data_IF_509467027695
#
_entry.id   IF_509467027695
#
_cell.length_a   1.000
_cell.length_b   1.000
_cell.length_c   1.000
_cell.angle_alpha   90.00
_cell.angle_beta   90.00
_cell.angle_gamma   90.00
#
_symmetry.space_group_name_H-M   'P 1'
#
loop_
_entity.id
_entity.type
_entity.pdbx_description
1 polymer ?
#
# COMPACT_ATOMS: atom_id res chain seq x y z
N UNK A 1 -12.36 21.55 -6.86
CA UNK A 1 -12.45 20.41 -5.48
C UNK A 1 -13.95 19.60 -6.02
N UNK A 2 -14.60 20.01 -6.35
CA UNK A 2 -16.26 19.34 -7.10
C UNK A 2 -15.79 18.64 -8.37
N UNK A 3 -14.71 18.63 -8.64
CA UNK A 3 -14.58 17.74 -10.04
C UNK A 3 -13.81 16.81 -9.91
N UNK A 4 -13.11 16.73 -8.68
CA UNK A 4 -12.32 15.87 -8.36
C UNK A 4 -12.91 14.75 -7.56
N UNK A 5 -13.75 14.75 -6.87
CA UNK A 5 -14.63 13.72 -5.52
C UNK A 5 -15.96 13.25 -7.14
N UNK A 6 -15.94 14.28 -7.88
CA UNK A 6 -17.48 13.78 -9.07
C UNK A 6 -16.50 12.55 -9.52
N UNK A 7 -15.42 12.95 -10.39
CA UNK A 7 -14.47 11.76 -10.91
C UNK A 7 -13.93 10.27 -10.54
N UNK A 8 -14.52 10.73 -8.90
CA UNK A 8 -14.07 9.42 -7.94
C UNK A 8 -15.48 8.51 -7.67
N UNK A 9 -16.84 9.68 -7.46
CA UNK A 9 -17.64 8.80 -7.31
C UNK A 9 -18.75 8.30 -8.36
N UNK A 10 -18.42 9.07 -9.71
CA UNK A 10 -19.01 8.47 -10.47
C UNK A 10 -17.94 7.91 -12.10
N UNK A 11 -18.43 6.72 -12.42
CA UNK A 11 -17.54 6.02 -13.43
C UNK A 11 -17.88 6.96 -14.77
N UNK A 12 -19.42 7.48 -14.54
CA UNK A 12 -19.42 8.11 -15.88
C UNK A 12 -18.81 9.06 -16.08
N UNK A 13 -18.08 9.80 -15.56
CA UNK A 13 -17.20 11.12 -15.55
C UNK A 13 -15.94 10.87 -15.43
N UNK A 14 -15.37 9.95 -15.73
CA UNK A 14 -13.85 9.42 -16.50
C UNK A 14 -13.36 10.88 -17.15
N UNK A 15 -12.92 11.68 -16.26
CA UNK A 15 -12.31 12.59 -17.37
C UNK A 15 -11.22 12.34 -18.10
N UNK A 16 -11.08 11.52 -18.57
CA UNK A 16 -10.03 10.80 -19.67
C UNK A 16 -10.64 11.68 -21.12
N UNK A 17 -11.40 12.30 -21.38
CA UNK A 17 -11.48 13.21 -22.55
C UNK A 17 -11.44 14.68 -22.41
N UNK A 18 -10.64 15.40 -22.88
CA UNK A 18 -9.75 16.87 -23.11
C UNK A 18 -11.64 17.79 -23.28
N UNK A 19 -12.26 17.00 -24.02
CA UNK A 19 -14.02 17.17 -24.08
C UNK A 19 -14.54 17.47 -23.09
N UNK A 20 -14.38 16.98 -21.68
CA UNK A 20 -15.29 16.17 -20.52
C UNK A 20 -14.80 17.29 -19.42
N UNK A 21 -14.38 18.16 -19.83
CA UNK A 21 -14.32 19.55 -19.32
C UNK A 21 -15.42 20.51 -19.37
N UNK A 22 -16.78 19.88 -19.61
CA UNK A 22 -17.94 20.90 -19.12
C UNK A 22 -18.28 21.98 -18.00
N UNK A 23 -18.18 22.78 -17.96
CA UNK A 23 -18.59 24.03 -17.37
C UNK A 23 -19.71 23.73 -16.16
N UNK A 24 -20.42 22.86 -16.59
CA UNK A 24 -21.77 22.69 -15.72
C UNK A 24 -21.35 21.19 -14.89
N UNK A 25 -21.54 21.68 -13.98
CA UNK A 25 -21.24 20.56 -12.89
C UNK A 25 -22.48 20.52 -12.03
N UNK A 26 -23.39 21.16 -12.45
CA UNK A 26 -25.00 21.30 -11.64
C UNK A 26 -26.11 20.23 -11.33
N UNK A 27 -25.63 19.01 -12.25
CA UNK A 27 -26.64 17.75 -12.15
C UNK A 27 -25.97 16.65 -11.72
N UNK A 28 -25.32 16.00 -10.80
CA UNK A 28 -24.50 14.73 -10.64
C UNK A 28 -25.20 14.18 -9.39
N UNK A 29 -26.19 13.31 -9.66
CA UNK A 29 -27.00 12.56 -8.66
C UNK A 29 -25.67 11.84 -7.74
N UNK A 30 -25.39 12.22 -6.50
CA UNK A 30 -24.58 11.51 -5.75
C UNK A 30 -24.96 9.97 -5.24
N UNK A 31 -25.34 9.08 -6.52
CA UNK A 31 -25.56 8.07 -5.87
C UNK A 31 -24.15 7.10 -4.34
N UNK A 32 -25.06 7.49 -3.06
CA UNK A 32 -23.83 7.41 -1.94
C UNK A 32 -23.44 6.15 -1.59
N UNK A 33 -23.53 5.02 -2.17
CA UNK A 33 -23.16 3.64 -2.01
C UNK A 33 -21.58 2.97 -2.37
N UNK A 34 -21.31 2.54 -3.42
CA UNK A 34 -19.95 1.96 -3.82
C UNK A 34 -19.04 2.91 -3.60
N UNK A 35 -18.49 4.06 -4.42
CA UNK A 35 -17.96 4.90 -3.77
C UNK A 35 -17.70 5.22 -2.30
N UNK A 36 -18.67 5.46 -1.45
CA UNK A 36 -18.45 5.31 0.38
C UNK A 36 -17.87 4.36 0.47
N UNK A 37 -18.08 2.80 0.07
CA UNK A 37 -17.89 1.81 0.52
C UNK A 37 -16.00 1.48 0.01
N UNK A 38 -15.63 1.86 -0.69
CA UNK A 38 -14.79 1.88 -1.15
C UNK A 38 -13.60 2.73 -0.60
N UNK A 39 -13.92 3.94 0.03
CA UNK A 39 -12.91 4.88 0.55
C UNK A 39 -13.40 4.63 2.06
N UNK A 40 -14.30 3.17 2.56
CA UNK A 40 -14.01 2.59 3.57
C UNK A 40 -12.79 0.99 3.56
N UNK A 41 -13.00 0.84 2.73
CA UNK A 41 -11.99 -0.43 2.37
C UNK A 41 -10.59 0.29 2.23
N UNK A 42 -10.43 1.82 1.85
CA UNK A 42 -8.95 2.04 1.88
C UNK A 42 -8.90 3.07 3.07
N UNK A 43 -9.38 3.40 3.72
CA UNK A 43 -9.06 3.86 5.04
C UNK A 43 -8.77 2.50 6.44
N UNK A 44 -9.54 1.60 5.98
CA UNK A 44 -8.96 0.36 6.91
C UNK A 44 -7.10 -0.17 6.03
N UNK A 45 -6.40 0.21 5.32
CA UNK A 45 -5.43 0.28 5.00
C UNK A 45 -4.59 1.12 5.51
N UNK A 46 -5.39 2.71 5.67
CA UNK A 46 -4.44 3.70 6.67
C UNK A 46 -4.40 3.25 7.86
N UNK A 47 -5.46 3.16 8.51
CA UNK A 47 -6.11 2.73 9.95
C UNK A 47 -4.90 1.42 10.18
N UNK A 48 -4.76 0.24 9.22
CA UNK A 48 -3.27 -0.38 9.41
C UNK A 48 -2.13 0.33 9.49
N UNK A 49 -1.82 1.06 8.48
CA UNK A 49 -0.15 1.97 8.46
C UNK A 49 -0.33 2.23 9.58
N UNK A 50 -1.39 3.12 10.22
CA UNK A 50 -0.87 3.83 11.41
C UNK A 50 -0.54 2.52 12.79
N UNK A 51 -1.72 1.83 12.58
CA UNK A 51 -1.76 0.37 13.77
C UNK A 51 -0.20 0.03 13.55
N UNK A 52 0.62 -0.20 12.28
CA UNK A 52 1.86 -0.80 12.63
C UNK A 52 3.22 -0.01 12.49
N UNK A 53 2.67 1.47 12.42
CA UNK A 53 3.77 2.60 12.86
C UNK A 53 3.88 2.92 14.16
N UNK A 54 2.64 2.72 15.12
CA UNK A 54 3.04 2.81 16.74
C UNK A 54 3.42 1.60 17.48
N UNK A 55 3.01 0.39 16.67
CA UNK A 55 3.83 -0.85 16.98
C UNK A 55 5.13 -0.63 16.50
N UNK A 56 5.59 -0.47 15.52
CA UNK A 56 7.10 0.08 14.90
C UNK A 56 7.70 0.85 16.67
N UNK A 57 7.30 1.97 16.94
CA UNK A 57 7.46 2.92 18.19
C UNK A 57 7.58 2.37 19.27
N UNK A 58 6.53 1.08 19.68
CA UNK A 58 6.46 0.65 20.43
C UNK A 58 7.61 -0.46 20.53
N UNK A 59 7.41 -1.15 19.44
CA UNK A 59 8.97 -1.61 19.49
C UNK A 59 10.75 -1.41 20.20
N UNK A 60 10.64 0.37 19.05
CA UNK A 60 11.86 0.48 19.21
C UNK A 60 12.70 0.87 20.53
N UNK A 61 12.53 0.74 21.70
CA UNK A 61 13.00 -0.03 22.85
C UNK A 61 13.55 -0.77 23.37
N UNK A 62 13.43 -2.02 22.19
CA UNK A 62 13.55 -3.22 21.83
C UNK A 62 15.04 -3.22 21.05
N UNK A 63 15.06 -2.82 20.06
CA UNK A 63 16.21 -2.27 18.95
C UNK A 63 17.16 -1.97 19.09
N UNK A 64 18.26 -2.68 19.47
CA UNK A 64 19.93 -2.13 19.72
C UNK A 64 20.65 -2.88 18.99
N UNK A 65 20.57 -3.15 17.81
CA UNK A 65 21.23 -3.45 16.87
C UNK A 65 21.08 -2.57 15.48
N UNK A 66 22.30 -2.19 14.85
CA UNK A 66 22.18 -1.15 13.82
C UNK A 66 20.77 -1.09 13.00
N UNK A 67 20.72 -2.52 12.40
CA UNK A 67 19.62 -2.62 11.63
C UNK A 67 18.33 -2.65 11.94
N UNK A 68 18.04 -2.57 13.13
CA UNK A 68 16.75 -3.03 13.95
C UNK A 68 16.38 -1.04 13.43
N UNK A 69 17.56 -0.46 14.42
CA UNK A 69 17.67 1.24 14.11
C UNK A 69 17.42 1.87 12.46
N UNK A 70 18.17 0.80 11.71
CA UNK A 70 17.31 1.14 10.06
C UNK A 70 15.83 0.57 9.31
N UNK A 71 15.88 -0.63 9.79
CA UNK A 71 14.52 -0.93 9.45
C UNK A 71 12.92 0.10 9.96
N UNK A 72 13.46 0.36 11.34
CA UNK A 72 12.30 1.39 12.43
C UNK A 72 12.43 2.24 11.45
N UNK A 73 13.87 3.24 10.76
CA UNK A 73 13.54 4.67 10.12
C UNK A 73 12.93 4.92 9.13
N UNK A 74 12.91 3.15 8.01
CA UNK A 74 12.53 3.03 6.68
C UNK A 74 11.11 2.77 6.31
N UNK A 75 10.49 2.17 7.57
CA UNK A 75 9.32 1.31 7.78
C UNK A 75 8.51 2.21 8.85
N UNK A 76 9.02 3.74 9.39
CA UNK A 76 8.14 4.55 10.12
C UNK A 76 7.43 5.42 9.23
N UNK A 77 8.43 5.57 8.20
CA UNK A 77 8.04 6.69 7.18
C UNK A 77 7.23 6.23 6.12
N UNK A 78 6.95 5.06 6.11
CA UNK A 78 6.26 4.92 4.69
C UNK A 78 4.76 5.05 5.39
N UNK A 79 4.48 5.49 6.62
CA UNK A 79 3.50 6.26 6.61
C UNK A 79 2.82 7.15 6.16
N UNK A 80 3.67 8.11 5.62
CA UNK A 80 3.35 9.16 4.92
C UNK A 80 3.35 9.07 3.32
N UNK A 81 3.80 8.01 3.46
CA UNK A 81 3.98 7.70 1.59
C UNK A 81 2.95 6.90 1.39
N UNK A 82 1.90 6.47 2.14
CA UNK A 82 0.67 5.75 1.95
C UNK A 82 -0.29 6.66 2.04
N UNK A 83 -0.34 7.36 2.72
CA UNK A 83 -1.39 8.87 2.99
C UNK A 83 -1.24 9.33 1.81
N UNK A 84 -0.22 9.70 1.70
CA UNK A 84 -0.26 10.58 0.33
C UNK A 84 -0.21 9.55 -1.53
N UNK A 85 -0.35 8.42 -1.13
CA UNK A 85 -0.96 8.19 -2.34
C UNK A 85 -2.28 7.56 -2.45
N UNK A 86 -2.57 7.82 -1.20
CA UNK A 86 -4.36 7.24 -0.97
C UNK A 86 -4.79 8.99 -1.17
N UNK A 87 -4.05 10.04 -1.27
CA UNK A 87 -4.42 11.03 -1.65
C UNK A 87 -4.37 11.33 -2.83
N UNK A 88 -3.60 10.66 -3.71
CA UNK A 88 -3.45 11.19 -4.57
C UNK A 88 -4.48 9.81 -5.82
N UNK A 89 -4.59 9.38 -5.10
CA UNK A 89 -6.22 8.27 -5.78
C UNK A 89 -6.88 8.05 -5.59
N UNK A 90 -7.99 9.15 -4.36
CA UNK A 90 -8.57 10.06 -4.28
C UNK A 90 -9.11 10.73 -5.15
N UNK A 91 -7.90 11.34 -5.75
CA UNK A 91 -8.13 12.84 -6.56
C UNK A 91 -8.03 12.15 -7.74
N UNK A 92 -8.09 11.01 -8.20
CA UNK A 92 -8.08 10.14 -9.40
C UNK A 92 -6.36 10.84 -10.58
N UNK A 93 -5.51 10.84 -9.35
CA UNK A 93 -4.11 11.06 -9.99
C UNK A 93 -3.40 9.80 -10.15
N UNK A 94 -3.87 8.91 -10.99
CA UNK A 94 -3.55 7.66 -10.35
C UNK A 94 -1.67 7.43 -11.61
N UNK A 95 -1.44 8.12 -11.99
CA UNK A 95 0.05 8.63 -12.26
C UNK A 95 1.24 9.04 -11.52
N UNK A 96 1.19 10.17 -10.73
CA UNK A 96 0.96 10.24 -9.61
C UNK A 96 1.57 9.58 -8.33
N UNK A 97 0.79 9.03 -8.50
CA UNK A 97 0.92 7.49 -7.27
C UNK A 97 1.31 6.84 -7.44
N UNK A 98 2.01 6.33 -9.11
CA UNK A 98 2.74 5.01 -8.99
C UNK A 98 4.08 5.22 -8.95
N UNK A 99 4.87 6.16 -8.51
CA UNK A 99 6.22 6.55 -8.32
C UNK A 99 6.03 6.30 -6.46
N UNK A 100 5.12 7.21 -5.87
CA UNK A 100 5.29 6.31 -4.84
C UNK A 100 5.05 4.70 -4.48
N UNK A 101 3.87 4.65 -5.27
CA UNK A 101 3.23 2.88 -4.33
C UNK A 101 4.76 1.99 -5.12
N UNK A 102 5.69 2.48 -5.95
CA UNK A 102 7.26 2.13 -5.93
C UNK A 102 8.19 2.28 -5.00
N UNK A 103 8.04 3.55 -4.53
CA UNK A 103 8.91 4.12 -3.16
C UNK A 103 8.55 3.17 -2.12
N UNK A 104 7.43 2.77 -1.44
CA UNK A 104 6.99 1.89 -0.86
C UNK A 104 7.52 0.36 -0.96
N UNK A 105 7.20 -0.35 -1.94
CA UNK A 105 7.68 -1.61 -2.42
C UNK A 105 9.28 -1.56 -2.30
N UNK A 106 9.98 -0.93 -3.03
CA UNK A 106 11.53 -0.50 -2.54
C UNK A 106 12.10 -0.62 -1.52
N UNK A 107 11.36 0.51 -0.66
CA UNK A 107 11.40 1.02 0.66
C UNK A 107 11.36 -0.60 1.96
N UNK A 108 10.10 -1.17 1.88
CA UNK A 108 9.62 -2.36 2.16
C UNK A 108 10.79 -3.16 1.78
N UNK A 109 11.15 -3.93 0.86
CA UNK A 109 12.00 -4.53 0.04
C UNK A 109 13.18 -4.93 0.87
N UNK A 110 13.89 -3.29 0.81
CA UNK A 110 15.17 -2.99 1.38
C UNK A 110 15.06 -3.65 2.83
N UNK A 111 13.99 -2.66 3.54
CA UNK A 111 13.87 -2.78 5.14
C UNK A 111 14.04 -4.09 5.67
N UNK A 112 12.80 -5.56 4.37
CA UNK A 112 13.43 -6.92 4.78
C UNK A 112 14.81 -7.17 4.71
N UNK A 113 15.11 -7.10 3.38
CA UNK A 113 16.47 -7.24 3.42
C UNK A 113 17.64 -6.97 3.81
N UNK A 114 17.46 -6.10 5.07
CA UNK A 114 18.65 -5.71 5.97
C UNK A 114 18.61 -6.63 7.42
N UNK A 115 17.28 -7.05 7.43
CA UNK A 115 17.15 -7.99 8.65
C UNK A 115 18.42 -8.74 9.20
N UNK A 116 19.24 -8.35 10.23
CA UNK A 116 19.87 -9.46 10.70
C UNK A 116 21.41 -9.29 9.75
N UNK A 117 21.78 -8.40 9.38
CA UNK A 117 23.15 -8.54 8.78
C UNK A 117 23.78 -7.27 9.27
N UNK A 118 25.29 -7.27 9.30
CA UNK A 118 26.02 -6.42 9.78
C UNK A 118 26.09 -4.92 9.11
N UNK A 119 26.17 -3.97 9.94
CA UNK A 119 26.43 -2.58 9.57
C UNK A 119 27.45 -2.23 8.24
N UNK A 120 28.31 -2.88 8.19
CA UNK A 120 29.33 -2.55 6.65
C UNK A 120 28.55 -2.90 5.32
N UNK A 121 27.43 -5.08 5.70
CA UNK A 121 26.79 -5.29 4.53
C UNK A 121 25.40 -4.12 4.11
N UNK A 122 25.11 -3.20 5.09
CA UNK A 122 23.31 -2.63 4.99
C UNK A 122 24.11 -1.19 4.11
N UNK A 123 25.52 -1.11 4.35
CA UNK A 123 25.60 0.65 4.32
C UNK A 123 26.33 0.42 2.66
N UNK A 124 26.36 -0.88 2.11
CA UNK A 124 27.04 -1.28 0.48
C UNK A 124 25.29 -1.76 -0.10
N UNK A 125 24.46 -1.78 0.70
CA UNK A 125 23.65 -2.40 -0.16
C UNK A 125 22.65 -1.30 -0.98
N UNK A 126 21.68 -1.37 -2.35
CA UNK A 126 21.57 -0.52 -3.07
C UNK A 126 19.54 -0.88 -2.76
N UNK A 127 18.90 0.13 -2.47
CA UNK A 127 17.82 -0.03 -2.20
C UNK A 127 17.21 -0.42 -3.44
N UNK A 128 17.23 -0.38 -4.64
CA UNK A 128 16.51 -0.85 -5.66
C UNK A 128 16.67 -2.12 -5.96
N UNK A 129 17.32 -2.47 -5.52
CA UNK A 129 18.37 -4.00 -5.75
C UNK A 129 17.68 -4.98 -5.15
N UNK A 130 16.97 -4.59 -3.62
CA UNK A 130 16.61 -5.43 -3.38
C UNK A 130 14.85 -6.21 -3.28
N UNK A 131 14.49 -5.87 -4.03
CA UNK A 131 12.91 -6.23 -4.72
C UNK A 131 12.57 -8.06 -4.65
N UNK A 132 14.09 -8.54 -5.29
CA UNK A 132 13.68 -9.88 -5.20
C UNK A 132 13.70 -10.87 -3.46
N UNK A 133 13.88 -10.06 -2.26
CA UNK A 133 13.62 -10.22 -1.41
C UNK A 133 12.29 -10.26 -0.67
N UNK A 134 11.09 -9.96 -1.49
CA UNK A 134 9.89 -10.01 -1.14
C UNK A 134 8.99 -11.07 -1.33
N UNK A 135 9.94 -11.44 -1.86
CA UNK A 135 9.31 -13.36 -2.80
C UNK A 135 9.70 -14.26 -1.17
N UNK A 136 10.46 -14.16 -0.71
CA UNK A 136 10.49 -14.63 0.39
C UNK A 136 9.13 -14.54 1.55
N UNK A 137 8.53 -13.11 1.40
CA UNK A 137 7.41 -12.54 2.23
C UNK A 137 6.14 -13.03 1.68
N UNK A 138 6.14 -12.37 -0.13
CA UNK A 138 5.12 -12.75 -0.63
C UNK A 138 5.23 -13.58 -2.31
N UNK A 139 5.10 -14.74 -2.33
CA UNK A 139 5.52 -15.21 -3.71
C UNK A 139 5.02 -14.24 -4.95
N UNK A 140 6.36 -14.23 -5.56
CA UNK A 140 5.25 -13.67 -7.10
C UNK A 140 5.26 -11.92 -6.87
N UNK A 141 5.57 -11.17 -5.40
CA UNK A 141 5.55 -9.68 -5.16
C UNK A 141 6.51 -9.13 -5.91
N UNK A 142 7.61 -9.62 -6.48
CA UNK A 142 8.60 -9.07 -7.08
C UNK A 142 8.04 -8.27 -8.42
N UNK A 143 7.02 -9.27 -8.86
CA UNK A 143 6.92 -8.82 -10.57
C UNK A 143 6.19 -7.54 -10.34
N UNK A 144 5.97 -6.83 -9.17
CA UNK A 144 4.98 -5.66 -9.20
C UNK A 144 5.68 -4.43 -9.81
N UNK A 145 7.05 -4.66 -9.51
CA UNK A 145 8.21 -3.54 -9.91
C UNK A 145 8.28 -3.13 -11.23
N UNK A 146 7.98 -4.18 -11.89
CA UNK A 146 8.54 -3.75 -13.34
C UNK A 146 7.31 -3.07 -13.82
N UNK A 147 5.79 -3.16 -13.51
CA UNK A 147 4.76 -2.35 -14.09
C UNK A 147 4.99 -1.46 -13.73
N UNK A 148 5.68 -1.17 -12.21
CA UNK A 148 5.85 0.22 -11.63
C UNK A 148 6.63 0.66 -12.18
N UNK A 149 7.76 0.24 -12.46
CA UNK A 149 8.80 0.77 -13.40
C UNK A 149 8.79 1.98 -14.39
N UNK A 150 8.00 0.77 -15.54
CA UNK A 150 7.62 1.51 -16.72
C UNK A 150 6.80 2.89 -16.61
N UNK A 151 5.92 2.75 -15.93
CA UNK A 151 4.80 3.89 -15.53
C UNK A 151 5.57 4.99 -14.73
N UNK A 152 5.99 4.73 -13.76
CA UNK A 152 6.86 5.72 -13.59
C UNK A 152 7.94 6.17 -14.16
N UNK A 153 8.16 5.63 -14.97
CA UNK A 153 9.51 6.47 -15.52
C UNK A 153 8.98 6.57 -17.47
N UNK A 154 7.47 7.35 -17.54
CA UNK A 154 6.64 7.16 -18.72
C UNK A 154 7.83 6.35 -19.88
N UNK A 155 7.85 5.15 -19.61
CA UNK A 155 8.44 4.23 -21.08
C UNK A 155 7.80 4.92 -22.48
N UNK A 156 8.22 4.84 -23.07
CA UNK A 156 7.45 5.30 -24.56
C UNK A 156 5.87 3.91 -24.80
N UNK A 157 6.14 2.89 -24.38
CA UNK A 157 5.34 1.81 -24.51
C UNK A 157 3.89 2.36 -23.61
N UNK A 158 3.98 2.76 -22.70
CA UNK A 158 2.81 3.61 -21.77
C UNK A 158 2.48 5.02 -21.98
N UNK A 159 3.14 5.15 -22.69
CA UNK A 159 2.67 7.37 -22.81
C UNK A 159 1.81 7.04 -23.65
N UNK A 160 1.27 5.88 -24.74
CA UNK A 160 -0.17 6.48 -25.92
C UNK A 160 -1.05 6.00 -24.05
N UNK A 161 -1.20 5.54 -23.65
CA UNK A 161 -2.16 5.49 -22.34
C UNK A 161 -2.43 6.78 -21.69
N UNK A 162 -1.77 7.91 -21.86
CA UNK A 162 -1.58 9.21 -20.93
C UNK A 162 -1.58 10.25 -21.76
N UNK A 163 -2.01 10.10 -22.93
CA UNK A 163 -1.91 11.06 -23.97
C UNK A 163 -2.92 11.06 -25.32
N UNK A 164 -3.47 12.20 -25.49
CA UNK A 164 -4.71 12.08 -26.08
C UNK A 164 -4.40 13.09 -26.95
N UNK A 165 -5.13 12.53 -28.61
CA UNK A 165 -4.96 13.28 -29.60
C UNK A 165 -6.61 13.40 -30.44
N UNK A 166 -6.46 14.51 -30.15
CA UNK A 166 -8.02 15.07 -30.88
C UNK A 166 -7.59 15.37 -32.02
N UNK A 167 -7.87 14.69 -33.12
CA UNK A 167 -7.56 14.42 -34.52
C UNK A 167 -8.35 15.35 -35.35
N UNK A 168 -9.62 15.89 -34.33
CA UNK A 168 -10.78 16.92 -35.06
C UNK A 168 -10.28 18.19 -35.29
N UNK A 169 -9.75 18.61 -33.93
CA UNK A 169 -9.01 19.68 -33.20
C UNK A 169 -7.95 20.26 -33.25
N UNK A 170 -7.28 19.24 -33.87
CA UNK A 170 -5.31 19.06 -33.63
C UNK A 170 -4.97 19.63 -32.46
N UNK A 171 -5.49 18.96 -31.21
CA UNK A 171 -5.31 19.17 -30.43
C UNK A 171 -4.21 17.37 -29.30
N UNK A 172 -3.66 18.38 -28.93
CA UNK A 172 -2.85 17.20 -27.95
C UNK A 172 -3.45 17.35 -26.28
N UNK A 173 -4.19 16.54 -25.50
CA UNK A 173 -4.51 16.46 -24.53
C UNK A 173 -3.50 15.22 -23.69
N UNK A 174 -3.08 15.76 -22.27
CA UNK A 174 -2.90 14.63 -21.57
C UNK A 174 -3.85 14.43 -20.25
N UNK A 175 -4.31 12.89 -19.99
CA UNK A 175 -4.85 12.11 -19.14
C UNK A 175 -4.08 12.10 -18.12
N UNK A 176 -4.06 13.14 -17.19
CA UNK A 176 -3.96 13.42 -15.71
C UNK A 176 -4.43 12.88 -14.68
N UNK A 177 -5.75 12.49 -14.86
CA UNK A 177 -6.76 11.63 -13.93
C UNK A 177 -7.64 11.06 -14.53
N UNK A 178 -8.19 9.78 -14.13
CA UNK A 178 -8.88 8.44 -13.91
C UNK A 178 -9.65 8.32 -12.89
N UNK A 179 -10.84 8.07 -12.70
CA UNK A 179 -11.36 7.21 -11.36
C UNK A 179 -10.91 5.85 -11.64
N UNK A 180 -11.69 5.34 -12.94
CA UNK A 180 -11.27 3.99 -12.88
C UNK A 180 -10.06 3.03 -12.98
N UNK A 181 -9.25 3.90 -13.12
CA UNK A 181 -7.23 3.82 -13.17
C UNK A 181 -6.86 3.83 -11.79
N UNK A 182 -7.40 5.15 -10.90
CA UNK A 182 -7.13 5.33 -9.37
C UNK A 182 -7.95 3.95 -8.66
N UNK A 183 -8.69 3.19 -8.85
CA UNK A 183 -9.45 2.11 -8.61
C UNK A 183 -8.65 0.59 -8.73
N UNK A 184 -8.37 0.67 -9.72
CA UNK A 184 -7.50 -0.85 -10.48
C UNK A 184 -5.74 -0.47 -9.08
N UNK A 185 -5.68 0.65 -8.86
CA UNK A 185 -4.57 0.87 -8.26
C UNK A 185 -4.78 0.76 -6.68
N UNK A 186 -5.68 0.35 -5.80
CA UNK A 186 -6.16 0.11 -4.71
C UNK A 186 -5.96 -0.68 -4.22
N UNK A 187 -6.22 -2.09 -4.98
CA UNK A 187 -5.43 -3.07 -5.00
C UNK A 187 -3.75 -3.34 -4.06
N UNK A 188 -2.99 -2.21 -5.45
CA UNK A 188 -1.73 -2.16 -5.17
C UNK A 188 -1.79 -1.95 -3.47
N UNK A 189 -2.13 -0.86 -3.09
CA UNK A 189 -2.15 -0.90 -1.49
C UNK A 189 -2.10 -1.88 -0.75
N UNK A 190 -2.97 -2.42 -1.00
CA UNK A 190 -3.32 -3.83 -0.01
C UNK A 190 -2.42 -4.50 -0.08
N UNK A 191 -1.88 -5.03 -0.97
CA UNK A 191 -0.77 -5.61 -1.24
C UNK A 191 0.74 -5.28 -0.65
N UNK A 192 0.64 -3.71 -0.94
CA UNK A 192 2.22 -3.17 -0.01
C UNK A 192 1.30 -3.16 1.80
N UNK A 193 0.54 -3.07 1.94
CA UNK A 193 -0.08 -2.89 3.62
C UNK A 193 0.22 -4.50 3.84
N UNK A 194 -0.01 -5.75 3.35
CA UNK A 194 0.60 -7.20 3.12
C UNK A 194 1.82 -7.22 3.22
N UNK A 195 2.74 -6.58 2.69
CA UNK A 195 4.06 -7.15 2.90
C UNK A 195 4.39 -6.02 3.60
N UNK A 196 4.31 -4.69 4.11
CA UNK A 196 4.25 -4.25 5.95
C UNK A 196 4.06 -5.29 6.59
N UNK A 197 2.91 -6.06 6.74
CA UNK A 197 3.19 -6.74 8.03
C UNK A 197 3.40 -8.07 8.20
N UNK A 198 3.49 -8.55 7.25
CA UNK A 198 4.87 -10.03 6.95
C UNK A 198 5.93 -9.50 7.44
N UNK A 199 6.53 -8.46 6.38
CA UNK A 199 7.46 -8.21 7.13
C UNK A 199 7.91 -7.73 8.40
N UNK A 200 7.20 -6.55 8.92
CA UNK A 200 6.88 -6.64 10.28
C UNK A 200 7.06 -7.55 11.35
N UNK A 201 6.02 -8.83 11.01
CA UNK A 201 6.48 -9.71 11.89
C UNK A 201 7.56 -10.31 11.68
N UNK A 202 8.32 -10.80 10.46
CA UNK A 202 9.41 -10.98 10.69
C UNK A 202 10.70 -10.12 11.32
N UNK A 203 10.79 -9.05 11.45
CA UNK A 203 11.58 -8.09 12.16
C UNK A 203 10.94 -8.50 13.81
N UNK A 204 9.73 -8.49 14.19
CA UNK A 204 9.35 -9.19 15.60
C UNK A 204 10.40 -10.18 15.90
N UNK A 205 9.84 -11.17 14.90
CA UNK A 205 10.27 -12.45 15.29
C UNK A 205 11.96 -12.46 15.33
N UNK A 206 12.63 -11.50 14.71
CA UNK A 206 14.26 -11.43 14.68
C UNK A 206 14.67 -10.53 16.16
N UNK A 207 13.84 -9.97 16.60
CA UNK A 207 14.02 -9.16 17.84
C UNK A 207 13.67 -9.57 18.97
N UNK A 208 13.14 -11.18 19.18
CA UNK A 208 12.79 -12.24 19.85
C UNK A 208 11.38 -11.70 20.81
N UNK A 209 10.89 -10.97 20.18
CA UNK A 209 9.52 -10.05 20.83
C UNK A 209 8.54 -10.90 21.00
N UNK A 210 8.57 -11.85 19.82
CA UNK A 210 7.48 -12.97 19.87
C UNK A 210 7.87 -14.04 20.91
N UNK A 211 8.84 -14.19 21.45
CA UNK A 211 9.36 -15.48 22.48
C UNK A 211 9.27 -15.19 24.07
N UNK A 212 9.22 -13.55 24.17
CA UNK A 212 8.81 -13.22 25.59
C UNK A 212 8.12 -13.83 26.55
N UNK A 213 8.23 -14.68 27.35
CA UNK A 213 7.52 -15.56 28.16
C UNK A 213 6.30 -14.83 28.76
N UNK A 214 5.23 -15.15 29.05
CA UNK A 214 3.99 -14.72 28.96
C UNK A 214 3.65 -14.68 30.86
N UNK A 215 4.67 -15.23 31.45
CA UNK A 215 4.74 -15.24 32.61
C UNK A 215 5.24 -14.31 33.41
N UNK A 216 5.72 -13.34 33.03
CA UNK A 216 6.37 -11.95 34.05
C UNK A 216 5.54 -11.31 34.02
N UNK A 217 4.74 -10.53 34.95
CA UNK A 217 4.29 -9.17 35.00
C UNK A 217 5.09 -7.99 34.77
N UNK A 218 5.46 -7.46 33.75
CA UNK A 218 6.14 -6.54 33.31
C UNK A 218 5.48 -5.76 32.69
N UNK A 219 6.00 -3.93 32.40
CA UNK A 219 5.13 -3.62 31.66
C UNK A 219 5.49 -3.72 29.88
N UNK A 220 6.52 -4.67 29.98
CA UNK A 220 6.35 -5.26 28.69
C UNK A 220 5.54 -6.48 28.30
N UNK A 221 4.62 -7.07 28.87
CA UNK A 221 3.67 -7.73 28.98
C UNK A 221 2.52 -6.95 27.71
N UNK A 222 2.17 -6.36 27.99
CA UNK A 222 1.19 -5.46 27.28
C UNK A 222 1.79 -5.15 25.63
N UNK A 223 3.15 -4.90 25.29
CA UNK A 223 3.80 -4.87 24.32
C UNK A 223 3.60 -5.87 23.68
N UNK A 224 4.09 -7.32 24.03
CA UNK A 224 4.29 -8.41 23.68
C UNK A 224 2.33 -8.91 22.90
N UNK A 225 1.87 -9.56 24.23
CA UNK A 225 0.30 -10.00 23.65
C UNK A 225 0.04 -8.99 22.53
N UNK A 226 0.13 -7.49 22.49
CA UNK A 226 -0.04 -6.46 21.92
C UNK A 226 0.14 -7.22 20.85
N UNK A 227 1.71 -7.54 20.42
CA UNK A 227 2.17 -7.31 19.24
C UNK A 227 1.77 -8.58 17.90
N UNK A 228 1.00 -9.78 18.58
CA UNK A 228 0.69 -10.62 17.85
C UNK A 228 -0.63 -10.76 17.83
N UNK A 229 -1.27 -9.88 18.17
CA UNK A 229 -3.06 -9.30 18.35
C UNK A 229 -2.87 -8.46 17.08
N UNK A 230 -2.40 -7.63 17.33
CA UNK A 230 -2.38 -6.39 16.01
C UNK A 230 -1.78 -6.58 14.98
N UNK A 231 -0.81 -7.36 14.80
CA UNK A 231 -0.31 -7.93 13.32
C UNK A 231 -1.59 -9.09 12.90
N UNK A 232 -2.19 -9.72 13.77
CA UNK A 232 -3.22 -10.85 13.38
C UNK A 232 -4.36 -10.08 12.90
N UNK A 233 -4.89 -9.29 14.20
CA UNK A 233 -6.01 -7.91 13.36
C UNK A 233 -5.84 -7.10 12.27
N UNK A 234 -4.85 -6.55 12.27
CA UNK A 234 -4.30 -5.67 11.35
C UNK A 234 -4.42 -6.73 9.97
N UNK A 235 -4.03 -7.93 9.50
CA UNK A 235 -4.31 -8.63 8.93
C UNK A 235 -5.80 -8.94 8.56
N UNK A 236 -6.23 -9.48 9.38
CA UNK A 236 -7.78 -9.57 9.10
C UNK A 236 -8.72 -8.69 8.86
N UNK A 237 -8.23 -7.49 9.66
CA UNK A 237 -9.50 -6.11 8.56
C UNK A 237 -8.86 -5.70 7.56
N UNK A 238 -7.29 -6.41 7.08
CA UNK A 238 -6.86 -5.85 5.74
C UNK A 238 -7.52 -6.66 4.44
N UNK A 239 -8.16 -8.05 5.08
CA UNK A 239 -8.22 -9.13 4.15
C UNK A 239 -10.06 -9.10 4.52
N UNK A 240 -10.43 -9.01 5.11
CA UNK A 240 -11.94 -8.52 5.11
C UNK A 240 -12.38 -7.40 4.27
N UNK A 241 -11.78 -6.24 3.97
CA UNK A 241 -11.61 -5.21 3.26
C UNK A 241 -11.65 -5.26 1.95
N UNK A 242 -10.35 -6.36 1.36
CA UNK A 242 -9.92 -6.80 0.33
C UNK A 242 -10.93 -7.30 -0.54
N UNK A 243 -11.75 -8.07 0.61
CA UNK A 243 -12.53 -9.17 0.31
C UNK A 243 -14.15 -8.32 -0.15
N UNK A 244 -14.60 -7.25 0.59
CA UNK A 244 -15.52 -6.35 0.53
C UNK A 244 -15.05 -5.74 -0.78
N UNK A 245 -13.89 -5.41 -1.30
CA UNK A 245 -13.65 -4.58 -2.20
C UNK A 245 -13.85 -5.04 -3.62
N UNK A 246 -12.95 -6.77 -3.64
CA UNK A 246 -13.22 -7.26 -4.87
C UNK A 246 -14.70 -7.79 -4.98
N UNK A 247 -15.82 -7.32 -3.76
CA UNK A 247 -17.49 -7.71 -4.31
C UNK A 247 -18.21 -6.52 -5.01
N UNK A 248 -17.38 -5.66 -4.38
CA UNK A 248 -17.67 -3.77 -5.19
C UNK A 248 -17.49 -4.14 -6.26
N UNK A 249 -16.52 -4.62 -6.75
CA UNK A 249 -15.76 -4.09 -8.33
C UNK A 249 -16.20 -5.76 -9.21
N UNK A 250 -16.79 -6.42 -8.61
CA UNK A 250 -17.02 -7.65 -8.98
C UNK A 250 -16.27 -8.81 -10.12
N UNK A 251 -14.96 -8.78 -8.79
CA UNK A 251 -13.84 -9.65 -8.87
C UNK A 251 -14.45 -11.18 -8.22
N UNK A 252 -13.43 -11.64 -9.30
CA UNK A 252 -13.75 -13.03 -8.19
C UNK A 252 -13.02 -13.53 -6.90
N UNK A 253 -13.28 -13.85 -5.79
CA UNK A 253 -13.08 -13.87 -4.25
C UNK A 253 -11.60 -14.31 -4.29
N UNK A 254 -11.43 -15.59 -5.79
CA UNK A 254 -10.31 -16.49 -5.74
C UNK A 254 -8.85 -15.71 -5.98
N UNK A 255 -8.80 -14.23 -6.00
CA UNK A 255 -7.74 -13.73 -6.25
C UNK A 255 -7.55 -12.76 -4.61
N UNK A 256 -6.87 -14.28 -3.77
CA UNK A 256 -6.93 -14.24 -2.72
C UNK A 256 -5.30 -13.46 -1.90
N UNK A 257 -5.63 -12.34 -1.62
CA UNK A 257 -4.56 -11.20 -0.69
C UNK A 257 -3.86 -12.56 -0.08
N UNK A 258 -2.66 -13.17 -0.47
CA UNK A 258 -1.97 -14.36 0.72
C UNK A 258 -2.16 -14.34 1.96
N UNK A 259 -2.74 -15.13 2.23
CA UNK A 259 -3.37 -15.57 3.94
C UNK A 259 -2.29 -15.48 4.50
N UNK A 260 -1.86 -15.05 5.45
CA UNK A 260 -1.10 -15.40 6.38
C UNK A 260 -1.46 -16.02 7.19
N UNK A 261 -0.14 -17.16 7.66
CA UNK A 261 -0.73 -18.93 8.52
C UNK A 261 -0.53 -17.60 9.78
N UNK A 262 -0.53 -16.11 10.66
CA UNK A 262 -0.36 -15.44 11.79
C UNK A 262 -1.20 -16.01 12.55
N UNK A 263 -2.20 -15.93 11.92
CA UNK A 263 -3.39 -16.03 13.10
C UNK A 263 -3.60 -17.99 13.47
N UNK A 264 -2.98 -18.85 12.39
CA UNK A 264 -2.60 -20.08 13.01
C UNK A 264 -1.77 -20.47 14.00
N UNK A 265 -0.75 -19.41 14.35
CA UNK A 265 0.71 -19.71 15.22
C UNK A 265 -0.16 -18.45 16.25
N UNK A 266 -1.03 -17.88 16.23
CA UNK A 266 -1.15 -16.98 17.57
C UNK A 266 -2.26 -17.67 18.12
N UNK A 267 -2.90 -19.16 17.51
CA UNK A 267 -4.43 -19.16 18.60
C UNK A 267 -3.50 -21.02 18.85
N UNK A 268 -2.30 -21.10 18.64
CA UNK A 268 -1.71 -22.26 19.63
C UNK A 268 -0.60 -21.93 20.49
#
# INVERSE_FOLDING_TARGET
MHLALAAYLHEDLDFEHVSDYREDIDELDFSLDEGTQRDFCVDIVMTTIVQLTELLTALAPHCSEFYSLRYGNAMGRLRASFESCIILLRNGYYIESVPILRLILEQIAWAYAILGKERQEIEQMKVTKQIAHLNDLIPDSNKLNGPYSQQAHLDPQTIGSYTEIDEELGRVGYRYRSGSRSKEKYYDLFVLAQLYIRSLYKFAERQKVLDLDTELQTPDKQLVFSVRERLAGAEQGLVIAWNHLCKIDGKDYDATLPKLSIVESALL
#
